data_IF_268135169230
#
_entry.id   IF_268135169230
#
_cell.length_a   1.000
_cell.length_b   1.000
_cell.length_c   1.000
_cell.angle_alpha   90.00
_cell.angle_beta   90.00
_cell.angle_gamma   90.00
#
_symmetry.space_group_name_H-M   'P 1'
#
loop_
_entity.id
_entity.type
_entity.pdbx_description
1 polymer ?
#
# COMPACT_ATOMS: atom_id res chain seq x y z
N UNK A 1 8.63 -5.44 -11.07
CA UNK A 1 7.85 -4.59 -10.97
C UNK A 1 8.10 -4.60 -9.84
N UNK A 2 8.82 -3.34 -8.84
CA UNK A 2 8.97 -3.71 -7.52
C UNK A 2 7.20 -3.64 -6.93
N UNK A 3 7.01 -4.37 -5.77
CA UNK A 3 6.30 -4.94 -4.39
C UNK A 3 5.45 -3.14 -4.26
N UNK A 4 4.00 -2.87 -4.55
CA UNK A 4 3.33 -2.03 -4.49
C UNK A 4 3.61 -1.05 -5.02
N UNK A 5 4.60 -0.53 -6.27
CA UNK A 5 4.54 -0.07 -7.39
C UNK A 5 3.75 0.54 -8.29
N UNK A 6 3.22 1.72 -8.91
CA UNK A 6 2.02 1.91 -9.49
C UNK A 6 2.77 2.09 -10.62
N UNK A 7 2.51 1.36 -11.60
CA UNK A 7 3.66 1.45 -12.89
C UNK A 7 1.95 1.91 -13.72
N UNK A 8 2.87 3.05 -15.24
CA UNK A 8 1.79 3.38 -15.86
C UNK A 8 2.47 3.63 -17.42
N UNK A 9 2.16 3.41 -18.57
CA UNK A 9 2.82 4.25 -19.83
C UNK A 9 3.48 2.87 -20.77
N UNK A 10 3.71 3.31 -21.51
CA UNK A 10 5.07 2.20 -22.49
C UNK A 10 5.75 3.09 -23.37
N UNK A 11 7.08 2.76 -22.84
CA UNK A 11 7.93 1.43 -21.98
C UNK A 11 7.07 1.60 -20.31
N UNK A 12 6.43 0.94 -19.77
CA UNK A 12 5.56 1.81 -18.31
C UNK A 12 7.22 2.18 -17.42
N UNK A 13 6.41 2.63 -17.09
CA UNK A 13 7.43 3.78 -15.43
C UNK A 13 6.79 3.65 -14.08
N UNK A 14 7.78 3.95 -13.48
CA UNK A 14 7.00 3.78 -11.71
C UNK A 14 6.72 5.17 -11.23
N UNK A 15 5.21 5.71 -11.11
CA UNK A 15 4.81 6.78 -11.05
C UNK A 15 4.38 7.08 -9.57
N UNK A 16 4.81 6.20 -8.67
CA UNK A 16 4.14 6.10 -7.63
C UNK A 16 3.84 4.59 -6.84
N UNK A 17 3.14 5.01 -5.86
CA UNK A 17 3.04 3.24 -4.75
C UNK A 17 1.14 3.39 -4.33
N UNK A 18 1.14 2.17 -4.18
CA UNK A 18 -0.14 1.87 -3.98
C UNK A 18 -0.53 0.35 -3.03
N UNK A 19 -0.72 1.37 -1.68
CA UNK A 19 -1.64 0.12 -0.48
C UNK A 19 -1.99 -0.93 -1.46
N UNK A 20 -2.33 -2.35 -0.35
CA UNK A 20 -3.06 -3.13 -0.83
C UNK A 20 -4.34 -3.12 -0.69
N UNK A 21 -5.14 -2.42 -0.04
CA UNK A 21 -6.35 -1.52 0.18
C UNK A 21 -6.92 -1.03 -1.45
N UNK A 22 -5.99 -0.70 -2.30
CA UNK A 22 -5.59 0.28 -3.88
C UNK A 22 -5.76 1.29 -3.56
N UNK A 23 -5.18 2.23 -2.71
CA UNK A 23 -5.01 3.21 -2.33
C UNK A 23 -3.60 4.09 -2.33
N UNK A 24 -3.43 5.37 -2.80
CA UNK A 24 -2.25 5.78 -2.62
C UNK A 24 -1.38 5.47 -1.17
N UNK A 25 -0.01 5.73 -0.89
CA UNK A 25 0.93 5.35 0.16
C UNK A 25 1.45 6.79 -0.15
N UNK A 26 1.32 7.61 0.88
CA UNK A 26 1.54 9.10 1.16
C UNK A 26 3.31 9.24 1.51
N UNK A 27 4.20 9.29 1.32
CA UNK A 27 5.49 9.25 1.93
C UNK A 27 5.77 10.93 1.75
N UNK A 28 6.23 11.50 2.75
CA UNK A 28 6.94 12.63 3.67
C UNK A 28 8.44 12.98 2.57
N UNK A 29 8.50 13.74 2.67
CA UNK A 29 9.46 14.54 1.79
C UNK A 29 10.78 14.32 2.43
N UNK A 30 12.29 13.54 2.22
CA UNK A 30 13.17 12.99 3.63
C UNK A 30 12.24 11.62 4.42
N UNK A 31 11.10 11.08 4.01
CA UNK A 31 11.19 10.43 5.47
C UNK A 31 11.08 9.04 4.30
N UNK A 32 11.76 7.85 4.97
CA UNK A 32 11.64 6.07 4.04
C UNK A 32 10.20 5.90 4.65
N UNK A 33 9.71 6.50 5.78
CA UNK A 33 8.29 5.73 6.29
C UNK A 33 7.13 6.57 5.24
N UNK A 34 5.81 5.63 5.23
CA UNK A 34 4.53 5.83 4.36
C UNK A 34 3.68 5.56 4.64
N UNK A 35 2.46 6.43 4.98
CA UNK A 35 0.81 5.90 4.99
C UNK A 35 0.19 5.66 4.74
N UNK A 36 -0.66 4.97 4.71
CA UNK A 36 -2.14 4.80 3.65
C UNK A 36 -3.16 5.89 4.62
N UNK A 37 -3.92 6.86 3.58
CA UNK A 37 -4.36 7.43 4.51
C UNK A 37 -6.25 6.61 4.91
N UNK A 38 -6.29 5.69 3.71
CA UNK A 38 -7.35 5.39 4.13
C UNK A 38 -7.75 3.84 5.19
N UNK A 39 -6.92 3.12 4.94
CA UNK A 39 -6.56 1.96 6.45
C UNK A 39 -5.53 2.28 7.32
N UNK A 40 -4.91 2.92 6.66
CA UNK A 40 -3.69 3.61 7.76
C UNK A 40 -2.52 2.50 8.39
N UNK A 41 -2.58 2.00 7.21
CA UNK A 41 -1.26 1.03 6.93
C UNK A 41 -0.10 1.68 6.47
N UNK A 42 1.47 1.27 7.39
CA UNK A 42 2.50 1.94 7.31
C UNK A 42 3.42 1.21 6.50
N UNK A 43 4.06 2.02 5.65
CA UNK A 43 5.36 1.17 4.69
C UNK A 43 6.08 1.47 4.85
N UNK A 44 7.23 1.27 4.13
CA UNK A 44 8.49 1.57 4.22
C UNK A 44 9.31 1.15 2.69
N UNK A 45 9.65 2.21 2.60
CA UNK A 45 10.58 2.34 1.49
C UNK A 45 12.03 1.76 1.58
N UNK A 46 12.45 1.09 0.66
CA UNK A 46 14.11 0.52 0.49
C UNK A 46 14.49 0.87 -0.61
N UNK A 47 15.58 0.40 -1.08
CA UNK A 47 16.40 0.77 -2.44
C UNK A 47 15.84 -0.67 -3.21
N UNK A 48 14.81 -1.85 -2.94
CA UNK A 48 14.38 -2.52 -3.87
C UNK A 48 12.87 -2.44 -4.01
N UNK A 49 11.90 -1.83 -2.94
CA UNK A 49 10.64 -1.41 -3.35
C UNK A 49 10.10 -0.99 -1.99
N UNK A 50 8.89 -1.03 -1.91
CA UNK A 50 8.02 -0.57 -0.55
C UNK A 50 7.89 -2.18 0.44
N UNK A 51 8.02 -1.99 1.18
CA UNK A 51 7.76 -2.72 2.41
C UNK A 51 6.76 -2.78 3.21
N UNK A 52 5.49 -3.46 3.75
CA UNK A 52 4.48 -2.96 4.44
C UNK A 52 5.55 -3.01 6.13
N UNK A 53 5.34 -1.79 7.08
CA UNK A 53 6.27 -1.75 8.17
C UNK A 53 6.08 -2.52 9.15
N UNK A 54 4.36 -2.50 9.43
CA UNK A 54 3.57 -3.65 10.43
C UNK A 54 2.86 -3.91 9.69
N UNK A 55 2.48 -5.23 10.51
CA UNK A 55 1.09 -5.47 10.14
C UNK A 55 0.41 -4.84 11.13
N UNK A 56 -0.80 -4.57 10.86
CA UNK A 56 -1.78 -4.93 11.39
C UNK A 56 -2.93 -5.95 10.85
N UNK A 57 -3.06 -6.54 11.78
CA UNK A 57 -3.86 -7.60 11.32
C UNK A 57 -5.17 -7.08 11.03
N UNK A 58 -4.90 -7.31 9.71
CA UNK A 58 -6.40 -7.62 8.78
C UNK A 58 -7.80 -6.31 8.98
N UNK A 59 -7.83 -5.37 8.35
CA UNK A 59 -9.18 -4.74 8.76
C UNK A 59 -10.00 -5.33 8.66
N UNK A 60 -11.29 -5.25 8.94
CA UNK A 60 -12.75 -6.67 8.93
C UNK A 60 -13.24 -6.68 7.69
N UNK A 61 -13.11 -6.15 6.13
CA UNK A 61 -13.82 -6.82 5.60
C UNK A 61 -13.99 -8.12 4.81
N UNK A 62 -13.43 -8.94 5.52
CA UNK A 62 -13.44 -10.44 5.24
C UNK A 62 -14.37 -11.26 6.35
N UNK A 63 -14.74 -10.17 7.43
CA UNK A 63 -15.64 -10.61 8.70
C UNK A 63 -16.88 -10.18 8.18
N UNK A 64 -17.66 -9.78 7.32
CA UNK A 64 -19.15 -9.54 7.47
C UNK A 64 -19.46 -10.26 6.46
N UNK A 65 -19.50 -11.51 5.97
CA UNK A 65 -20.05 -12.19 5.24
C UNK A 65 -21.36 -12.95 5.96
N UNK A 66 -21.97 -12.24 7.02
CA UNK A 66 -23.42 -13.07 7.29
C UNK A 66 -24.47 -13.12 6.49
N UNK A 67 -24.22 -14.67 6.04
CA UNK A 67 -25.51 -15.33 5.26
C UNK A 67 -26.76 -14.92 6.15
N UNK A 68 -27.61 -14.11 6.24
CA UNK A 68 -28.71 -14.02 7.31
C UNK A 68 -29.32 -15.48 6.19
N UNK A 69 -30.17 -16.14 7.05
CA UNK A 69 -30.59 -17.30 6.13
C UNK A 69 -31.94 -16.84 5.08
#
# INVERSE_FOLDING_TARGET
>A
VPDYALVMGNPAKVVGWVCECGNRIVFHEGDSNGICKECRKVYSKRNAGVTLANLPTKPPAEQKVRVIP
#
